data_IF_740959463665
#
_entry.id   IF_740959463665
#
_cell.length_a   1.000
_cell.length_b   1.000
_cell.length_c   1.000
_cell.angle_alpha   90.00
_cell.angle_beta   90.00
_cell.angle_gamma   90.00
#
_symmetry.space_group_name_H-M   'P 1'
#
loop_
_entity.id
_entity.type
_entity.pdbx_description
1 polymer ?
#
# COMPACT_ATOMS: atom_id res chain seq x y z
N UNK A 1 56.58 37.75 81.44
CA UNK A 1 55.49 37.19 81.90
C UNK A 1 54.29 36.58 80.93
N UNK A 2 54.04 36.04 80.48
CA UNK A 2 52.83 35.05 79.95
C UNK A 2 51.74 36.49 80.25
N UNK A 3 50.77 36.24 78.99
CA UNK A 3 49.68 36.10 78.65
C UNK A 3 49.26 36.83 77.49
N UNK A 4 48.96 35.29 76.29
CA UNK A 4 48.12 35.59 75.25
C UNK A 4 46.74 36.21 75.13
N UNK A 5 46.01 36.48 74.48
CA UNK A 5 44.98 36.89 74.16
C UNK A 5 44.80 36.97 72.29
N UNK A 6 44.20 35.63 72.08
CA UNK A 6 44.34 35.75 70.44
C UNK A 6 42.59 35.85 69.55
N UNK A 7 42.15 36.87 69.58
CA UNK A 7 40.99 36.34 69.19
C UNK A 7 40.47 35.79 67.98
N UNK A 8 39.53 35.08 68.28
CA UNK A 8 39.28 33.84 67.24
C UNK A 8 38.05 34.49 66.46
N UNK A 9 37.82 34.76 65.36
CA UNK A 9 36.46 35.07 64.13
C UNK A 9 35.55 33.22 64.41
N UNK A 10 34.31 33.59 64.32
CA UNK A 10 33.71 32.43 63.87
C UNK A 10 33.72 32.32 62.62
N UNK A 11 34.06 30.86 62.00
CA UNK A 11 34.20 30.22 61.20
C UNK A 11 32.82 29.43 61.23
N UNK A 12 31.88 29.43 59.74
CA UNK A 12 30.44 28.65 59.69
C UNK A 12 31.09 27.58 58.85
N UNK A 13 30.30 26.66 59.79
CA UNK A 13 30.86 25.02 58.54
C UNK A 13 29.36 24.49 57.83
N UNK A 14 29.77 25.02 56.64
CA UNK A 14 29.63 24.15 55.30
C UNK A 14 29.76 23.09 55.11
N UNK A 15 29.04 21.80 55.42
CA UNK A 15 29.21 20.50 54.93
C UNK A 15 28.73 20.80 53.64
N UNK A 16 30.30 20.21 52.53
CA UNK A 16 29.95 20.37 51.51
C UNK A 16 29.61 18.58 51.51
N UNK A 17 28.00 18.22 50.98
CA UNK A 17 27.81 16.73 50.64
C UNK A 17 28.24 16.64 49.01
N UNK A 18 29.37 15.71 48.89
CA UNK A 18 29.48 15.09 47.26
C UNK A 18 28.27 14.00 47.44
N UNK A 19 27.16 14.45 46.72
CA UNK A 19 26.16 13.89 45.83
C UNK A 19 26.84 13.19 44.65
N UNK A 20 27.07 11.83 44.68
CA UNK A 20 27.27 11.09 43.46
C UNK A 20 25.98 11.21 42.89
N UNK A 21 26.25 12.04 41.74
CA UNK A 21 25.13 12.08 40.69
C UNK A 21 25.34 10.00 40.09
N UNK A 22 23.91 10.11 39.79
CA UNK A 22 23.50 8.90 39.06
C UNK A 22 23.93 9.09 37.91
N UNK A 23 24.69 8.21 37.37
CA UNK A 23 25.33 8.54 35.25
C UNK A 23 23.44 7.80 35.11
N UNK A 24 23.30 8.65 34.60
CA UNK A 24 21.57 8.57 33.19
C UNK A 24 22.60 8.10 32.37
N UNK A 25 22.70 6.10 32.02
CA UNK A 25 22.90 6.07 31.13
C UNK A 25 21.58 6.23 30.11
N UNK A 26 21.79 6.96 29.09
CA UNK A 26 21.29 6.95 27.99
C UNK A 26 21.30 6.12 27.31
N UNK A 27 20.08 5.11 27.27
CA UNK A 27 19.82 3.90 26.57
C UNK A 27 19.69 4.53 25.12
N UNK A 28 20.97 4.52 24.80
CA UNK A 28 20.92 4.73 22.74
C UNK A 28 19.86 3.83 22.45
N UNK A 29 19.24 4.10 21.60
CA UNK A 29 18.10 3.76 20.82
C UNK A 29 19.23 2.64 20.18
N UNK A 30 18.99 1.42 20.63
CA UNK A 30 19.71 0.37 19.20
C UNK A 30 19.24 0.82 17.81
N UNK A 31 19.83 1.56 16.72
CA UNK A 31 19.28 1.18 15.63
C UNK A 31 19.79 0.32 15.06
N UNK A 32 18.48 -0.18 14.04
CA UNK A 32 18.92 -1.42 13.74
C UNK A 32 19.78 -1.16 12.47
N UNK A 33 20.40 -2.50 12.69
CA UNK A 33 21.71 -3.11 11.93
C UNK A 33 21.33 -3.75 10.79
N UNK A 34 21.64 -3.42 9.44
CA UNK A 34 20.87 -4.87 8.58
C UNK A 34 21.67 -5.43 8.46
N UNK A 35 21.31 -6.98 8.53
CA UNK A 35 21.68 -7.98 8.15
C UNK A 35 22.04 -8.87 7.16
N UNK A 36 21.62 -7.98 6.00
CA UNK A 36 21.49 -8.55 4.72
C UNK A 36 22.66 -7.95 3.89
N UNK A 37 23.05 -8.75 3.22
CA UNK A 37 24.58 -8.73 2.29
C UNK A 37 24.53 -8.61 1.12
N UNK A 38 24.96 -8.04 0.70
CA UNK A 38 25.46 -8.21 -1.36
C UNK A 38 26.00 -10.01 -1.61
N UNK A 39 25.17 -10.26 -2.69
CA UNK A 39 25.51 -11.44 -3.19
C UNK A 39 25.34 -12.87 -2.31
N UNK A 40 24.26 -12.27 -1.34
CA UNK A 40 24.09 -13.23 0.02
C UNK A 40 22.85 -13.37 0.22
N UNK A 41 21.41 -14.27 -1.24
CA UNK A 41 20.36 -14.24 -0.82
C UNK A 41 20.12 -14.36 0.66
N UNK A 42 20.46 -15.49 1.55
CA UNK A 42 20.44 -16.25 2.69
C UNK A 42 20.47 -15.37 3.58
N UNK A 43 20.92 -14.11 3.56
CA UNK A 43 21.70 -13.18 4.71
C UNK A 43 20.05 -11.94 4.93
N UNK A 44 19.36 -11.94 3.68
CA UNK A 44 18.07 -11.03 4.24
C UNK A 44 17.30 -11.45 4.52
N UNK A 45 17.24 -13.11 4.50
CA UNK A 45 15.61 -14.09 5.51
C UNK A 45 15.60 -13.50 6.88
N UNK A 46 15.52 -12.15 7.30
CA UNK A 46 15.39 -12.41 8.72
C UNK A 46 13.92 -12.17 9.19
N UNK A 47 13.54 -12.16 10.38
CA UNK A 47 12.39 -12.87 11.08
C UNK A 47 11.65 -11.78 10.62
N UNK A 48 11.74 -10.28 10.68
CA UNK A 48 10.79 -9.48 9.65
C UNK A 48 10.32 -9.30 8.66
N UNK A 49 11.47 -10.36 7.93
CA UNK A 49 11.11 -10.83 6.30
C UNK A 49 10.26 -11.94 6.28
N UNK A 50 10.59 -12.99 7.32
CA UNK A 50 9.56 -13.96 7.40
C UNK A 50 8.08 -14.26 8.40
N UNK A 51 7.83 -12.81 8.68
CA UNK A 51 6.55 -12.12 8.79
C UNK A 51 5.48 -12.11 7.69
N UNK A 52 6.22 -11.80 6.45
CA UNK A 52 5.03 -12.09 5.14
C UNK A 52 5.53 -13.06 4.55
N UNK A 53 4.54 -13.76 4.08
CA UNK A 53 5.33 -15.30 3.19
C UNK A 53 5.57 -14.77 1.79
N UNK A 54 4.69 -13.58 1.29
CA UNK A 54 4.73 -13.52 0.12
C UNK A 54 5.97 -12.66 -0.63
N UNK A 55 7.18 -12.22 0.58
CA UNK A 55 8.28 -11.93 0.06
C UNK A 55 9.22 -13.31 -0.35
N UNK A 56 8.98 -14.37 0.12
CA UNK A 56 9.62 -15.70 -0.34
C UNK A 56 9.13 -15.87 -1.05
N UNK A 57 7.68 -15.78 -1.41
CA UNK A 57 6.86 -16.84 -2.55
C UNK A 57 7.52 -15.72 -3.76
N UNK A 58 7.75 -14.57 -3.69
CA UNK A 58 8.66 -13.45 -4.92
C UNK A 58 10.00 -14.02 -5.23
N UNK A 59 10.75 -14.73 -3.83
CA UNK A 59 12.20 -14.63 -4.08
C UNK A 59 12.36 -13.38 -4.12
N UNK A 60 12.00 -12.19 -3.28
CA UNK A 60 12.30 -11.04 -2.70
C UNK A 60 14.39 -10.51 -2.38
N UNK A 61 13.96 -12.10 -1.16
CA UNK A 61 16.03 -12.07 -1.24
C UNK A 61 16.69 -12.03 -1.79
N UNK A 62 16.34 -12.29 -3.44
CA UNK A 62 17.30 -12.64 -4.13
C UNK A 62 17.34 -11.33 -5.12
N UNK A 63 16.54 -10.17 -4.77
CA UNK A 63 16.48 -8.52 -5.60
C UNK A 63 17.07 -8.16 -4.26
N UNK A 64 17.14 -8.35 -3.10
CA UNK A 64 17.64 -7.07 -2.15
C UNK A 64 19.07 -8.00 -1.96
N UNK A 65 19.84 -9.35 -2.45
CA UNK A 65 21.13 -9.68 -2.51
C UNK A 65 21.76 -8.57 -3.81
N UNK A 66 20.95 -8.21 -4.70
CA UNK A 66 21.60 -7.64 -6.18
C UNK A 66 21.52 -6.01 -5.57
N UNK A 67 20.96 -5.53 -4.21
CA UNK A 67 20.68 -4.47 -4.26
C UNK A 67 19.75 -3.47 -4.88
N UNK A 68 18.53 -4.44 -5.47
CA UNK A 68 17.38 -3.74 -5.54
C UNK A 68 16.31 -3.63 -4.48
N UNK A 69 16.42 -2.52 -3.51
CA UNK A 69 15.31 -2.50 -2.49
C UNK A 69 14.28 -1.69 -2.96
N UNK A 70 14.35 -1.40 -3.56
CA UNK A 70 13.57 0.57 -4.17
C UNK A 70 14.03 1.36 -3.99
N UNK A 71 14.95 1.88 -3.67
CA UNK A 71 16.25 3.14 -3.67
C UNK A 71 15.79 3.99 -4.32
N UNK A 72 15.26 5.03 -3.75
CA UNK A 72 15.11 6.11 -5.07
C UNK A 72 14.03 6.21 -6.11
N UNK A 73 12.95 4.93 -5.86
CA UNK A 73 12.10 5.15 -6.55
C UNK A 73 10.71 5.65 -5.57
N UNK A 74 9.68 6.28 -5.97
CA UNK A 74 8.32 6.86 -5.82
C UNK A 74 7.85 5.43 -5.87
N UNK A 75 6.86 5.06 -5.19
CA UNK A 75 5.23 4.59 -5.55
C UNK A 75 4.31 5.15 -5.02
N UNK A 76 3.60 5.58 -5.99
CA UNK A 76 1.84 6.30 -5.88
C UNK A 76 0.82 5.44 -5.62
N UNK A 77 -0.16 5.57 -4.85
CA UNK A 77 -1.02 4.76 -4.17
C UNK A 77 -2.34 5.83 -3.99
N UNK A 78 -3.65 5.41 -5.12
CA UNK A 78 -4.16 5.68 -5.06
C UNK A 78 -5.53 4.50 -4.59
N UNK A 79 -5.82 4.74 -3.47
CA UNK A 79 -6.59 3.95 -2.47
C UNK A 79 -7.51 4.92 -1.25
N UNK A 80 -7.68 4.09 0.24
CA UNK A 80 -7.69 5.13 0.99
C UNK A 80 -7.16 5.62 1.64
N UNK A 81 -7.39 6.49 2.59
CA UNK A 81 -6.76 7.48 3.18
C UNK A 81 -5.57 6.63 3.92
N UNK A 82 -4.09 6.99 3.91
CA UNK A 82 -3.05 6.68 4.65
C UNK A 82 -2.41 7.02 5.67
N UNK A 83 -2.13 6.67 6.61
CA UNK A 83 -1.99 7.14 8.08
C UNK A 83 -0.28 7.45 7.79
N UNK A 84 -0.01 8.62 8.96
CA UNK A 84 0.95 8.82 9.21
C UNK A 84 1.85 7.78 10.65
N UNK A 85 2.02 6.27 9.67
CA UNK A 85 2.51 5.47 10.68
C UNK A 85 3.93 4.98 10.49
N UNK A 86 4.66 4.67 12.05
CA UNK A 86 5.80 4.57 12.31
C UNK A 86 7.13 3.59 10.95
N UNK A 87 6.04 3.05 10.00
CA UNK A 87 6.63 2.33 9.22
C UNK A 87 6.45 2.63 7.72
N UNK A 88 5.88 4.01 8.31
CA UNK A 88 6.05 4.80 6.73
C UNK A 88 7.37 6.24 6.87
N UNK A 89 7.83 5.83 8.04
CA UNK A 89 8.75 7.57 8.48
C UNK A 89 9.51 7.70 7.56
N UNK A 90 9.51 9.05 7.69
CA UNK A 90 11.14 9.62 6.46
C UNK A 90 10.74 9.54 4.93
N UNK A 91 9.90 8.77 4.63
CA UNK A 91 9.18 8.55 3.07
C UNK A 91 8.04 7.96 2.51
N UNK A 92 6.98 9.00 3.70
CA UNK A 92 5.16 8.72 3.52
C UNK A 92 5.17 10.19 2.82
N UNK A 93 4.50 11.12 1.61
CA UNK A 93 3.74 12.15 1.32
C UNK A 93 2.69 11.49 0.97
N UNK A 94 1.58 12.60 1.91
CA UNK A 94 0.40 12.85 1.17
C UNK A 94 -0.35 14.26 0.57
N UNK A 95 -0.61 13.27 -0.75
CA UNK A 95 -0.50 14.86 -1.73
C UNK A 95 -2.12 16.16 -1.22
N UNK A 96 -2.93 15.37 -0.08
CA UNK A 96 -4.30 16.00 0.34
C UNK A 96 -4.35 15.79 1.62
N UNK A 97 -3.33 16.03 2.79
CA UNK A 97 -3.67 15.83 4.25
C UNK A 97 -4.88 15.73 4.45
N UNK A 98 -5.67 16.96 3.86
CA UNK A 98 -6.65 17.58 4.64
C UNK A 98 -7.85 16.98 4.38
N UNK A 99 -8.07 16.03 3.02
CA UNK A 99 -9.14 15.32 2.84
C UNK A 99 -9.53 14.36 4.00
N UNK A 100 -10.84 13.90 3.83
CA UNK A 100 -11.73 13.67 5.49
C UNK A 100 -11.24 12.06 5.33
N UNK A 101 -11.08 11.59 6.76
CA UNK A 101 -10.63 10.14 7.11
C UNK A 101 -11.75 9.06 6.52
N UNK A 102 -11.41 8.09 5.88
CA UNK A 102 -12.64 6.92 5.62
C UNK A 102 -12.35 5.98 6.84
N UNK A 103 -13.69 5.42 6.62
CA UNK A 103 -13.95 4.12 7.53
C UNK A 103 -14.38 2.98 6.71
N UNK A 104 -13.87 1.53 6.98
CA UNK A 104 -14.41 0.64 6.42
C UNK A 104 -15.38 -0.19 7.64
N UNK A 105 -16.52 -0.13 7.39
CA UNK A 105 -17.21 -1.10 8.14
C UNK A 105 -17.80 -2.33 8.00
N UNK A 106 -16.92 -3.46 8.78
CA UNK A 106 -17.31 -4.73 8.44
C UNK A 106 -18.51 -4.82 8.00
N UNK A 107 -19.38 -5.96 7.43
CA UNK A 107 -20.88 -5.54 7.71
C UNK A 107 -20.83 -7.09 7.92
N UNK A 108 -20.74 -7.81 8.32
CA UNK A 108 -20.39 -8.90 9.25
C UNK A 108 -20.48 -8.70 10.76
N UNK A 109 -19.55 -7.90 11.32
CA UNK A 109 -18.53 -7.62 12.54
C UNK A 109 -19.35 -6.44 13.16
N UNK A 110 -19.19 -5.74 12.08
CA UNK A 110 -19.56 -4.19 12.57
C UNK A 110 -18.43 -3.32 13.00
N UNK A 111 -17.23 -3.45 12.59
CA UNK A 111 -15.95 -2.94 13.22
C UNK A 111 -15.64 -1.64 11.93
N UNK A 112 -15.32 -0.83 12.82
CA UNK A 112 -15.24 0.62 12.15
C UNK A 112 -13.73 0.74 12.14
N UNK A 113 -12.78 1.00 10.49
CA UNK A 113 -11.55 0.49 10.26
C UNK A 113 -11.04 1.82 9.53
N UNK A 114 -10.06 2.77 10.26
CA UNK A 114 -10.47 3.72 9.12
C UNK A 114 -8.57 3.42 8.55
N UNK A 115 -8.37 3.96 7.36
CA UNK A 115 -7.63 4.03 6.54
C UNK A 115 -7.07 2.18 6.53
N UNK A 116 -7.76 1.66 6.68
CA UNK A 116 -6.73 -0.11 6.71
C UNK A 116 -6.72 -0.27 5.86
N UNK A 117 -7.55 -0.12 4.59
CA UNK A 117 -6.86 -0.76 3.36
C UNK A 117 -5.82 -0.09 2.54
N UNK A 118 -5.62 1.26 2.98
CA UNK A 118 -5.07 1.94 2.22
C UNK A 118 -3.46 1.73 3.14
N UNK A 119 -3.67 1.58 4.52
CA UNK A 119 -2.11 1.78 5.50
C UNK A 119 -1.70 -0.07 4.93
N UNK A 120 -2.58 -1.19 4.01
CA UNK A 120 -2.12 -2.45 4.60
C UNK A 120 -1.76 -2.27 2.95
N UNK A 121 -2.20 -1.51 2.04
CA UNK A 121 -1.77 -1.76 0.84
C UNK A 121 -0.41 -1.00 0.87
N UNK A 122 -0.04 0.17 1.36
CA UNK A 122 1.00 0.85 1.15
C UNK A 122 1.92 -0.07 2.14
N UNK A 123 2.18 -0.73 3.41
CA UNK A 123 2.68 -1.71 3.90
C UNK A 123 3.57 -2.71 3.23
N UNK A 124 2.79 -3.75 2.57
CA UNK A 124 2.65 -4.82 1.33
C UNK A 124 4.25 -4.05 0.78
N UNK A 125 3.79 -2.68 -0.08
CA UNK A 125 4.61 -2.20 -0.75
C UNK A 125 5.81 -1.08 -0.26
N UNK A 126 5.90 -0.78 0.63
CA UNK A 126 6.99 -0.17 1.25
C UNK A 126 7.01 0.41 2.71
N UNK A 127 6.55 -0.48 3.42
CA UNK A 127 6.89 -0.63 4.98
C UNK A 127 8.20 -0.86 5.19
N UNK A 128 8.89 0.20 6.58
CA UNK A 128 10.23 -0.20 6.63
C UNK A 128 10.82 -1.17 6.83
N UNK A 129 11.87 -1.38 6.88
CA UNK A 129 12.88 -2.47 7.23
C UNK A 129 14.10 -2.27 8.37
N UNK A 130 13.19 -2.13 9.38
CA UNK A 130 13.87 -1.90 10.96
C UNK A 130 14.03 -2.51 11.95
N UNK A 131 13.78 -4.08 11.52
CA UNK A 131 13.75 -5.13 12.12
C UNK A 131 12.66 -5.21 13.50
N UNK A 132 11.52 -4.16 12.95
CA UNK A 132 10.49 -4.49 14.08
C UNK A 132 8.90 -4.96 12.77
N UNK A 133 8.22 -5.50 13.20
CA UNK A 133 6.87 -5.93 12.77
C UNK A 133 7.04 -6.43 10.87
N UNK A 134 7.01 -5.95 10.21
CA UNK A 134 6.97 -6.54 8.83
C UNK A 134 7.42 -4.97 7.97
N UNK A 135 8.80 -5.46 7.12
CA UNK A 135 9.00 -4.83 6.04
C UNK A 135 8.57 -4.97 4.62
N UNK A 136 8.33 -3.90 3.81
CA UNK A 136 7.72 -4.13 2.50
C UNK A 136 8.57 -4.50 1.10
N UNK A 137 8.07 -5.28 0.40
CA UNK A 137 8.94 -5.76 -0.89
C UNK A 137 9.72 -4.36 -1.08
N UNK A 138 9.61 -2.90 -1.50
CA UNK A 138 10.20 -2.07 -1.57
C UNK A 138 10.42 -1.69 -0.60
N UNK A 139 11.10 -1.52 0.49
CA UNK A 139 11.19 -0.81 1.65
C UNK A 139 12.36 0.06 1.97
N UNK A 140 12.93 0.19 0.53
CA UNK A 140 13.59 1.53 0.54
C UNK A 140 12.45 2.47 -0.24
N UNK A 141 11.87 2.24 -0.81
CA UNK A 141 10.73 3.24 -1.76
C UNK A 141 10.18 4.32 -1.16
N UNK A 142 10.05 5.19 -1.86
CA UNK A 142 9.25 6.32 -1.16
C UNK A 142 7.55 5.92 -1.67
N UNK A 143 6.92 6.75 -0.50
CA UNK A 143 5.34 6.43 -0.72
C UNK A 143 4.53 7.89 -0.96
N UNK A 144 3.75 7.70 -1.96
CA UNK A 144 3.02 9.41 -2.19
C UNK A 144 1.54 8.60 -1.91
N UNK A 145 0.98 9.26 -1.65
CA UNK A 145 -0.34 8.65 -1.40
C UNK A 145 -1.62 9.69 -1.52
N UNK A 146 -2.43 8.97 -2.42
CA UNK A 146 -3.53 10.38 -2.48
C UNK A 146 -5.33 9.18 -2.07
N UNK A 147 -6.21 9.82 -1.06
CA UNK A 147 -7.27 9.44 -1.19
C UNK A 147 -7.73 9.49 -2.22
N UNK A 148 -8.59 8.72 -2.91
CA UNK A 148 -8.89 8.07 -3.91
C UNK A 148 -10.34 7.63 -3.70
N UNK A 149 -10.43 6.43 -3.07
CA UNK A 149 -12.07 5.97 -2.66
C UNK A 149 -12.79 6.98 -1.73
N UNK A 150 -13.98 7.18 -1.66
CA UNK A 150 -15.21 7.64 -1.51
C UNK A 150 -15.01 8.86 -1.15
N UNK A 151 -14.05 9.92 -2.10
CA UNK A 151 -13.73 11.13 -2.60
C UNK A 151 -14.42 11.81 -2.93
N UNK A 152 -14.87 12.88 -2.75
CA UNK A 152 -15.27 13.55 -4.08
C UNK A 152 -14.18 14.18 -4.82
N UNK A 153 -12.79 14.40 -4.62
CA UNK A 153 -11.72 14.70 -5.18
C UNK A 153 -10.75 13.86 -6.38
N UNK A 154 -10.37 13.61 -7.31
CA UNK A 154 -9.91 13.34 -8.10
C UNK A 154 -8.55 13.39 -8.10
N UNK A 155 -7.49 12.93 -7.34
CA UNK A 155 -6.17 12.86 -7.11
C UNK A 155 -5.26 12.25 -8.27
N UNK A 156 -5.11 12.03 -9.49
CA UNK A 156 -5.07 11.16 -10.55
C UNK A 156 -4.14 12.37 -11.09
N UNK A 157 -4.49 13.43 -11.46
CA UNK A 157 -3.36 14.51 -12.06
C UNK A 157 -2.37 14.71 -10.81
N UNK A 158 -2.49 15.10 -9.71
CA UNK A 158 -2.20 15.25 -8.73
C UNK A 158 -0.69 14.11 -8.48
N UNK A 159 -1.10 13.11 -8.57
CA UNK A 159 -0.14 11.70 -9.05
C UNK A 159 0.61 11.90 -9.58
N UNK A 160 -0.22 11.92 -11.23
CA UNK A 160 1.18 12.04 -12.14
C UNK A 160 1.70 13.27 -12.30
N UNK A 161 1.85 14.24 -11.53
CA UNK A 161 2.70 15.17 -11.74
C UNK A 161 3.68 15.18 -10.60
N UNK A 162 3.63 14.46 -9.41
CA UNK A 162 4.26 14.08 -8.75
C UNK A 162 5.17 12.99 -8.76
N UNK A 163 6.63 12.76 -8.73
CA UNK A 163 8.11 11.93 -9.24
C UNK A 163 7.55 10.38 -8.85
N UNK A 164 6.15 10.15 -8.72
CA UNK A 164 5.41 8.77 -8.54
C UNK A 164 6.21 8.20 -9.93
N UNK A 165 6.95 6.91 -10.01
CA UNK A 165 6.83 6.16 -11.02
C UNK A 165 6.17 5.32 -11.31
N UNK A 166 5.01 4.30 -10.24
CA UNK A 166 4.35 3.08 -10.25
C UNK A 166 3.23 4.04 -9.59
N UNK A 167 2.01 3.61 -9.91
CA UNK A 167 0.62 3.88 -9.35
C UNK A 167 0.14 2.85 -9.33
N UNK A 168 -0.30 2.27 -7.94
CA UNK A 168 -0.79 0.81 -7.29
C UNK A 168 -2.15 1.15 -7.15
N UNK A 169 -3.02 0.87 -7.64
CA UNK A 169 -4.59 1.01 -7.56
C UNK A 169 -5.48 -0.59 -7.31
N UNK A 170 -5.82 -0.88 -5.51
CA UNK A 170 -5.98 -2.01 -4.69
C UNK A 170 -7.51 -2.20 -4.92
N UNK A 171 -8.49 -1.63 -5.84
CA UNK A 171 -9.75 -1.68 -5.63
C UNK A 171 -10.42 -1.99 -7.17
N UNK A 172 -11.40 -1.68 -7.14
CA UNK A 172 -11.74 -2.44 -8.59
C UNK A 172 -13.70 -2.64 -8.18
N UNK A 173 -14.27 -2.19 -9.67
CA UNK A 173 -15.83 -2.69 -9.38
C UNK A 173 -16.71 -3.45 -9.21
N UNK A 174 -16.53 -3.96 -8.15
CA UNK A 174 -17.62 -5.61 -8.18
C UNK A 174 -19.11 -5.77 -9.16
N UNK A 175 -18.74 -7.05 -9.44
CA UNK A 175 -19.88 -7.22 -10.09
C UNK A 175 -21.17 -7.47 -9.08
N UNK A 176 -22.51 -7.50 -9.88
CA UNK A 176 -23.50 -7.47 -8.71
C UNK A 176 -23.58 -9.11 -8.09
N UNK A 177 -24.32 -9.93 -7.49
CA UNK A 177 -24.42 -10.76 -6.87
C UNK A 177 -25.35 -11.20 -6.14
N UNK A 178 -25.71 -12.48 -6.13
CA UNK A 178 -27.47 -13.14 -5.62
C UNK A 178 -27.43 -12.67 -4.03
N UNK A 179 -28.69 -12.54 -3.45
CA UNK A 179 -29.03 -11.84 -2.36
C UNK A 179 -30.11 -13.24 -1.61
N UNK A 180 -29.58 -13.95 -0.87
CA UNK A 180 -31.04 -14.67 -0.08
C UNK A 180 -32.17 -13.52 0.39
N UNK A 181 -33.01 -14.00 1.06
CA UNK A 181 -34.29 -13.92 1.68
C UNK A 181 -33.97 -12.68 2.80
N UNK A 182 -33.07 -12.47 3.37
CA UNK A 182 -32.42 -11.66 4.31
C UNK A 182 -31.76 -10.60 3.43
N UNK A 183 -31.01 -10.42 2.22
CA UNK A 183 -30.26 -9.34 1.56
C UNK A 183 -29.11 -10.02 2.14
N UNK A 184 -28.47 -10.85 2.01
CA UNK A 184 -27.38 -10.96 2.78
C UNK A 184 -26.62 -11.62 0.92
N UNK A 185 -25.66 -11.56 0.60
CA UNK A 185 -25.08 -12.05 -0.29
C UNK A 185 -24.90 -13.76 0.09
N UNK A 186 -25.10 -14.81 -1.14
CA UNK A 186 -25.53 -15.86 -1.32
C UNK A 186 -23.76 -16.37 -1.51
N UNK A 187 -23.69 -17.24 -1.23
CA UNK A 187 -21.92 -18.21 -1.15
C UNK A 187 -22.17 -19.41 -2.32
N UNK A 188 -21.12 -19.61 -2.99
CA UNK A 188 -20.87 -21.68 -3.18
C UNK A 188 -20.19 -22.18 -1.94
N UNK A 189 -20.52 -23.25 -2.30
CA UNK A 189 -19.69 -24.61 -1.15
C UNK A 189 -17.92 -24.23 -0.97
N UNK A 190 -17.37 -23.44 -1.62
CA UNK A 190 -16.68 -23.02 -1.83
C UNK A 190 -15.60 -21.67 -0.63
N UNK A 191 -17.10 -21.25 -0.25
CA UNK A 191 -17.08 -20.49 0.71
C UNK A 191 -17.27 -18.63 -0.38
N UNK A 192 -16.75 -18.67 -2.02
CA UNK A 192 -16.94 -17.37 -1.91
C UNK A 192 -18.38 -16.90 -2.75
N UNK A 193 -18.31 -15.37 -2.83
CA UNK A 193 -19.65 -15.01 -3.20
C UNK A 193 -20.09 -15.52 -4.28
N UNK A 194 -21.58 -15.43 -4.65
CA UNK A 194 -21.97 -16.14 -5.85
C UNK A 194 -22.23 -14.74 -6.82
N UNK A 195 -21.41 -14.31 -7.42
CA UNK A 195 -21.61 -12.81 -8.64
C UNK A 195 -22.31 -13.44 -10.01
N UNK A 196 -23.13 -12.44 -10.45
CA UNK A 196 -23.49 -12.85 -11.53
C UNK A 196 -21.97 -12.40 -13.01
N UNK A 197 -22.51 -13.21 -13.52
CA UNK A 197 -21.05 -13.04 -14.48
C UNK A 197 -21.16 -12.12 -15.60
N UNK A 198 -19.83 -11.62 -15.22
CA UNK A 198 -19.99 -10.36 -16.36
C UNK A 198 -18.65 -11.11 -17.61
N UNK A 199 -18.72 -10.67 -18.98
CA UNK A 199 -18.21 -11.14 -19.89
C UNK A 199 -17.61 -10.15 -20.83
N UNK A 200 -16.56 -10.20 -21.34
CA UNK A 200 -15.74 -9.42 -22.35
C UNK A 200 -16.93 -8.39 -23.38
N UNK A 201 -17.71 -9.47 -23.83
CA UNK A 201 -19.16 -8.46 -24.08
C UNK A 201 -19.61 -7.58 -23.46
N UNK A 202 -19.88 -8.00 -22.63
CA UNK A 202 -20.61 -6.62 -21.32
C UNK A 202 -19.83 -5.78 -20.89
N UNK A 203 -18.69 -5.83 -20.79
CA UNK A 203 -17.82 -4.82 -20.69
C UNK A 203 -17.32 -3.91 -21.99
N UNK A 204 -16.89 -4.41 -23.35
CA UNK A 204 -17.30 -4.10 -24.85
C UNK A 204 -18.63 -3.53 -24.80
N UNK A 205 -19.40 -3.24 -24.70
CA UNK A 205 -21.40 -2.23 -24.45
C UNK A 205 -21.20 -1.64 -23.61
N UNK A 206 -20.53 -1.83 -22.47
CA UNK A 206 -20.20 -0.60 -21.34
C UNK A 206 -19.31 0.67 -21.72
N UNK A 207 -18.21 -0.06 -22.41
CA UNK A 207 -16.92 0.81 -22.84
C UNK A 207 -17.06 1.64 -24.12
N UNK A 208 -18.03 0.81 -25.59
CA UNK A 208 -18.02 1.43 -26.31
C UNK A 208 -18.73 3.29 -26.73
N UNK A 209 -20.10 3.49 -25.67
CA UNK A 209 -20.25 4.44 -25.31
C UNK A 209 -19.81 5.41 -25.46
N UNK A 210 -18.68 5.20 -24.23
CA UNK A 210 -17.67 6.63 -23.10
C UNK A 210 -16.42 6.18 -23.93
N UNK A 211 -15.93 5.21 -24.85
CA UNK A 211 -14.46 5.29 -25.54
C UNK A 211 -14.29 6.44 -26.08
N UNK A 212 -14.50 7.29 -26.82
CA UNK A 212 -14.05 8.49 -27.40
C UNK A 212 -14.24 9.72 -26.18
N UNK A 213 -14.97 9.84 -25.60
CA UNK A 213 -14.99 10.72 -24.21
C UNK A 213 -13.20 10.37 -23.58
N UNK A 214 -13.10 9.10 -22.53
CA UNK A 214 -12.39 8.62 -22.13
C UNK A 214 -10.94 8.73 -23.11
N UNK A 215 -10.78 8.44 -24.03
CA UNK A 215 -9.79 9.22 -25.15
C UNK A 215 -9.31 10.28 -24.96
N UNK A 216 -10.38 11.28 -25.48
CA UNK A 216 -10.26 13.03 -25.09
C UNK A 216 -9.61 13.06 -24.16
N UNK A 217 -10.60 13.04 -22.83
CA UNK A 217 -10.07 13.57 -21.29
C UNK A 217 -9.09 13.27 -21.21
N UNK A 218 -8.68 12.10 -21.41
CA UNK A 218 -7.22 11.49 -20.89
C UNK A 218 -5.63 12.08 -21.64
N UNK A 219 -6.41 12.67 -22.61
CA UNK A 219 -5.37 13.99 -23.39
C UNK A 219 -4.73 15.47 -22.88
N UNK A 220 -5.64 15.50 -21.84
CA UNK A 220 -5.65 16.81 -20.90
C UNK A 220 -5.62 16.69 -19.70
N UNK A 221 -5.45 17.42 -18.74
CA UNK A 221 -5.32 17.74 -17.39
C UNK A 221 -6.70 17.52 -17.05
N UNK A 222 -6.43 16.31 -15.96
CA UNK A 222 -8.27 15.74 -15.63
C UNK A 222 -8.21 17.06 -14.54
N UNK A 223 -9.69 17.39 -14.09
CA UNK A 223 -9.94 18.09 -12.80
C UNK A 223 -10.05 17.25 -12.05
N UNK A 224 -9.94 18.51 -10.64
CA UNK A 224 -9.70 17.77 -9.28
C UNK A 224 -11.31 17.19 -8.64
N UNK A 225 -12.33 17.64 -9.41
CA UNK A 225 -13.62 16.98 -8.52
C UNK A 225 -13.74 15.70 -9.49
N UNK A 226 -13.99 14.68 -8.89
CA UNK A 226 -14.47 13.45 -9.26
C UNK A 226 -15.71 12.70 -9.66
N UNK A 227 -15.71 12.51 -10.84
CA UNK A 227 -17.02 11.33 -11.74
C UNK A 227 -15.98 10.13 -11.98
N UNK A 228 -16.90 9.13 -12.27
CA UNK A 228 -16.68 7.69 -12.77
C UNK A 228 -15.75 8.38 -14.12
N UNK A 229 -15.98 8.88 -15.12
CA UNK A 229 -15.70 9.16 -16.47
C UNK A 229 -14.07 9.82 -16.45
N UNK A 230 -13.94 11.02 -15.51
CA UNK A 230 -12.82 11.60 -14.97
C UNK A 230 -11.34 10.75 -14.42
N UNK A 231 -12.06 10.47 -13.21
CA UNK A 231 -11.29 9.00 -12.83
C UNK A 231 -10.52 8.12 -13.52
N UNK A 232 -11.53 7.30 -14.28
CA UNK A 232 -11.35 6.12 -15.59
C UNK A 232 -10.01 6.76 -16.61
N UNK A 233 -10.11 8.23 -16.93
CA UNK A 233 -9.44 8.96 -17.91
C UNK A 233 -8.30 9.56 -17.43
N UNK A 234 -8.07 9.44 -15.68
CA UNK A 234 -7.10 9.96 -15.31
C UNK A 234 -6.00 8.87 -15.38
N UNK A 235 -6.43 7.43 -15.26
CA UNK A 235 -5.77 6.58 -15.29
C UNK A 235 -5.30 6.03 -16.31
N UNK A 236 -5.90 6.34 -17.47
CA UNK A 236 -5.43 6.14 -19.11
C UNK A 236 -4.26 7.34 -19.23
N UNK A 237 -4.59 8.21 -18.90
CA UNK A 237 -3.95 9.59 -18.87
C UNK A 237 -2.58 9.14 -17.88
N UNK A 238 -2.34 8.81 -17.07
CA UNK A 238 -1.09 8.18 -16.31
C UNK A 238 -0.28 7.68 -17.01
N UNK A 239 -1.22 6.30 -17.51
CA UNK A 239 -0.09 5.36 -18.31
C UNK A 239 0.60 5.78 -19.31
N UNK A 240 -0.73 7.16 -20.64
CA UNK A 240 -0.01 7.76 -21.30
C UNK A 240 1.24 8.77 -21.03
N UNK A 241 1.58 9.24 -19.50
CA UNK A 241 2.36 10.16 -19.40
C UNK A 241 3.53 8.86 -19.24
N UNK A 242 3.84 8.03 -18.94
CA UNK A 242 5.01 7.00 -18.73
C UNK A 242 4.64 6.47 -17.43
N UNK A 243 3.39 6.62 -16.45
CA UNK A 243 3.52 6.21 -14.96
C UNK A 243 2.96 4.85 -15.36
N UNK A 244 3.83 3.69 -14.73
CA UNK A 244 3.45 2.35 -14.59
C UNK A 244 1.92 2.10 -13.86
N UNK A 245 1.24 1.89 -14.33
CA UNK A 245 -0.60 1.82 -13.74
C UNK A 245 -0.56 0.24 -12.96
N UNK A 246 -0.47 0.08 -12.14
CA UNK A 246 -0.72 -1.32 -11.66
C UNK A 246 -2.07 -1.59 -10.90
N UNK A 247 -2.94 -2.31 -11.47
CA UNK A 247 -4.28 -2.54 -10.50
C UNK A 247 -4.69 -3.86 -10.75
N UNK A 248 -5.83 -4.07 -9.66
CA UNK A 248 -5.73 -5.42 -8.82
C UNK A 248 -6.63 -5.78 -10.05
N UNK A 249 -6.61 -7.26 -11.08
CA UNK A 249 -7.73 -7.74 -11.51
C UNK A 249 -8.99 -8.04 -10.93
N UNK A 250 -9.20 -8.35 -9.40
CA UNK A 250 -10.74 -7.84 -8.81
C UNK A 250 -10.74 -9.06 -8.09
N UNK A 251 -11.62 -9.45 -6.90
CA UNK A 251 -12.26 -10.52 -6.14
C UNK A 251 -13.87 -10.80 -6.38
N UNK A 252 -13.53 -10.97 -7.67
CA UNK A 252 -15.42 -11.65 -8.19
C UNK A 252 -15.21 -13.01 -9.00
N UNK A 253 -14.29 -13.68 -8.31
CA UNK A 253 -14.26 -15.33 -9.22
C UNK A 253 -13.44 -15.35 -10.39
N UNK A 254 -12.98 -16.66 -10.37
CA UNK A 254 -12.38 -16.84 -11.88
C UNK A 254 -13.19 -17.35 -12.97
N UNK A 255 -13.98 -16.90 -13.23
CA UNK A 255 -15.50 -17.16 -13.90
C UNK A 255 -15.88 -16.08 -14.67
N UNK A 256 -15.16 -14.79 -13.45
CA UNK A 256 -15.66 -13.86 -14.27
C UNK A 256 -14.47 -12.65 -14.79
N UNK A 257 -14.92 -11.74 -15.95
CA UNK A 257 -13.18 -10.83 -16.52
C UNK A 257 -13.16 -9.43 -15.25
N UNK A 258 -11.69 -9.33 -15.70
CA UNK A 258 -11.01 -7.62 -15.32
C UNK A 258 -12.25 -6.38 -15.56
N UNK A 259 -12.10 -5.67 -14.66
CA UNK A 259 -13.47 -4.37 -15.09
C UNK A 259 -12.61 -3.30 -16.30
N UNK A 260 -13.14 -2.76 -17.06
CA UNK A 260 -12.22 -1.15 -17.60
C UNK A 260 -11.20 -1.03 -16.98
N UNK A 261 -10.98 -0.91 -15.80
CA UNK A 261 -9.78 -0.32 -15.13
C UNK A 261 -8.24 -0.91 -15.49
N UNK A 262 -8.87 -2.48 -14.89
CA UNK A 262 -7.62 -3.29 -15.32
C UNK A 262 -7.54 -3.33 -16.57
N UNK A 263 -8.31 -3.76 -17.34
CA UNK A 263 -8.19 -4.28 -18.41
C UNK A 263 -8.46 -2.52 -19.76
N UNK A 264 -7.77 -1.57 -19.11
CA UNK A 264 -7.71 -0.57 -20.07
C UNK A 264 -6.54 -0.74 -21.64
N UNK A 265 -5.55 -1.47 -21.91
CA UNK A 265 -4.85 -1.59 -23.00
C UNK A 265 -5.63 -2.79 -23.69
N UNK A 266 -6.79 -3.19 -23.36
CA UNK A 266 -7.79 -3.40 -24.53
C UNK A 266 -8.17 -2.76 -25.33
N UNK A 267 -8.68 -1.96 -24.72
CA UNK A 267 -9.96 -0.93 -25.31
C UNK A 267 -8.87 0.84 -25.97
N UNK A 268 -7.80 0.85 -24.95
CA UNK A 268 -6.63 1.95 -25.66
C UNK A 268 -5.24 1.43 -25.59
N UNK A 269 -4.74 0.42 -26.72
CA UNK A 269 -3.38 -0.16 -26.59
C UNK A 269 -2.26 0.59 -26.82
N UNK A 270 -2.03 2.15 -27.20
CA UNK A 270 -1.35 2.73 -26.59
C UNK A 270 -0.66 3.11 -25.31
N UNK A 271 -2.18 2.58 -23.95
CA UNK A 271 -1.39 2.50 -22.72
C UNK A 271 -0.87 1.17 -22.42
N UNK A 272 -0.34 0.06 -23.45
CA UNK A 272 0.12 -1.12 -22.76
C UNK A 272 1.20 -1.26 -22.37
N UNK A 273 1.95 -0.38 -22.59
CA UNK A 273 3.49 -0.29 -22.25
C UNK A 273 3.85 0.18 -20.59
N UNK A 274 2.75 0.80 -20.10
CA UNK A 274 2.23 1.44 -18.63
C UNK A 274 1.10 0.99 -18.15
N UNK A 275 0.87 -0.62 -18.57
CA UNK A 275 -0.27 -0.78 -16.87
C UNK A 275 0.30 -2.45 -16.84
N UNK A 276 -0.44 -2.84 -15.69
CA UNK A 276 -0.06 -4.10 -15.27
C UNK A 276 -1.49 -4.66 -14.94
N UNK A 277 -1.72 -5.89 -15.19
CA UNK A 277 -3.24 -6.59 -14.16
C UNK A 277 -2.96 -6.91 -13.24
N UNK A 278 -3.20 -7.78 -12.34
CA UNK A 278 -3.12 -8.50 -10.92
C UNK A 278 -3.56 -9.37 -10.84
N UNK A 279 -3.47 -10.69 -10.66
CA UNK A 279 -4.34 -12.05 -10.21
C UNK A 279 -3.64 -12.37 -8.70
N UNK A 280 -4.82 -12.88 -7.52
CA UNK A 280 -4.07 -12.84 -6.67
C UNK A 280 -3.88 -14.84 -6.25
N UNK A 281 -2.61 -15.05 -5.94
CA UNK A 281 -2.67 -16.34 -5.29
C UNK A 281 -2.41 -16.72 -4.23
N UNK A 282 -2.70 -17.83 -3.89
CA UNK A 282 -2.65 -18.65 -2.59
C UNK A 282 -0.90 -19.32 -2.24
N UNK A 283 -1.21 -19.70 -0.94
CA UNK A 283 0.53 -19.79 -0.22
C UNK A 283 1.28 -21.27 -1.18
N UNK A 284 -0.05 -21.95 -1.38
CA UNK A 284 0.49 -22.76 -2.35
C UNK A 284 -0.01 -22.80 -4.01
N UNK A 285 0.90 -21.26 -4.25
CA UNK A 285 0.80 -21.18 -5.74
C UNK A 285 -0.15 -21.19 -7.12
N UNK A 286 -1.22 -21.62 -6.60
CA UNK A 286 -2.70 -21.53 -6.89
C UNK A 286 -3.33 -20.00 -6.71
N UNK A 287 -3.52 -19.80 -8.47
CA UNK A 287 -4.72 -19.12 -8.49
C UNK A 287 -6.46 -18.83 -6.67
N UNK A 288 -5.81 -17.67 -5.99
CA UNK A 288 -7.31 -17.57 -5.11
C UNK A 288 -8.72 -17.73 -6.03
N UNK A 289 -9.35 -18.83 -5.33
CA UNK A 289 -10.70 -19.21 -5.67
C UNK A 289 -11.71 -17.87 -6.12
N UNK A 290 -11.28 -16.75 -5.32
CA UNK A 290 -11.87 -15.14 -5.35
C UNK A 290 -11.33 -14.52 -6.22
N UNK A 291 -9.61 -14.50 -6.41
CA UNK A 291 -9.39 -13.91 -7.33
C UNK A 291 -10.11 -13.96 -8.99
N UNK A 292 -10.47 -12.80 -9.82
CA UNK A 292 -11.13 -12.87 -11.23
C UNK A 292 -9.72 -12.96 -12.23
N UNK A 293 -10.10 -13.88 -13.03
CA UNK A 293 -9.10 -13.79 -13.99
C UNK A 293 -8.76 -13.08 -14.52
N UNK A 294 -7.41 -13.32 -14.72
CA UNK A 294 -6.69 -12.46 -16.39
C UNK A 294 -7.48 -12.24 -17.53
N UNK A 295 -7.95 -13.17 -17.79
CA UNK A 295 -8.84 -13.70 -19.30
C UNK A 295 -8.26 -12.99 -20.48
N UNK A 296 -9.09 -12.20 -20.85
CA UNK A 296 -8.81 -11.03 -21.87
C UNK A 296 -7.13 -10.19 -21.78
N UNK A 297 -6.76 -10.06 -20.45
CA UNK A 297 -5.69 -9.38 -20.12
C UNK A 297 -4.49 -10.42 -20.34
N UNK A 298 -4.37 -11.13 -20.33
CA UNK A 298 -3.39 -12.52 -20.31
C UNK A 298 -1.73 -11.80 -20.68
N UNK A 299 -1.91 -11.11 -21.75
CA UNK A 299 -0.61 -10.35 -22.18
C UNK A 299 -0.15 -9.42 -21.45
N UNK A 300 -0.61 -8.72 -20.36
CA UNK A 300 -0.43 -7.73 -19.38
C UNK A 300 -0.59 -8.17 -18.01
N UNK A 301 -0.99 -9.28 -17.49
CA UNK A 301 -1.56 -9.30 -16.42
C UNK A 301 -0.43 -10.79 -15.85
N UNK A 302 -0.31 -10.64 -14.56
CA UNK A 302 0.81 -11.55 -13.84
C UNK A 302 -0.25 -11.81 -12.66
N UNK A 303 0.38 -12.89 -12.08
CA UNK A 303 0.18 -13.46 -10.55
C UNK A 303 0.56 -12.97 -9.06
N UNK A 304 0.61 -12.44 -8.26
CA UNK A 304 1.20 -12.51 -7.06
C UNK A 304 0.46 -12.75 -5.52
N UNK A 305 1.42 -13.37 -5.20
CA UNK A 305 0.58 -13.08 -3.22
C UNK A 305 -0.19 -12.33 -2.93
N UNK A 306 -1.75 -12.69 -2.81
CA UNK A 306 -2.66 -11.47 -2.25
C UNK A 306 -3.44 -12.22 -1.08
N UNK A 307 -3.05 -13.73 -0.87
CA UNK A 307 -4.02 -14.01 0.62
C UNK A 307 -3.01 -14.43 1.89
N UNK A 308 -4.11 -13.20 2.75
CA UNK A 308 -4.02 -13.00 4.13
C UNK A 308 -2.53 -13.61 4.73
N UNK A 309 -2.08 -12.57 5.15
CA UNK A 309 -1.29 -12.90 6.26
C UNK A 309 -1.82 -12.54 7.61
N UNK A 310 -1.42 -14.12 8.38
CA UNK A 310 -2.37 -13.94 9.71
C UNK A 310 -2.07 -13.35 10.93
N UNK A 311 -1.51 -12.68 10.67
CA UNK A 311 -0.76 -11.49 12.08
C UNK A 311 -0.80 -10.29 11.88
N UNK A 312 -0.49 -9.72 11.33
CA UNK A 312 0.05 -7.94 11.65
C UNK A 312 -0.77 -6.49 11.55
N UNK A 313 -1.58 -6.66 10.39
CA UNK A 313 -2.39 -5.52 10.16
C UNK A 313 -3.92 -5.51 10.27
N UNK A 314 -4.28 -6.14 11.37
CA UNK A 314 -5.78 -6.02 12.13
C UNK A 314 -5.44 -5.33 13.69
N UNK A 315 -4.38 -4.89 14.00
CA UNK A 315 -4.27 -4.11 15.06
C UNK A 315 -3.72 -2.66 14.99
N UNK A 316 -3.63 -2.07 14.16
CA UNK A 316 -3.30 -0.59 13.65
C UNK A 316 -4.23 0.65 13.21
#
# INVERSE_FOLDING_TARGET
MKKNNSARPIFLWMTLFFGLLPISTSMAASEYQEQGKKNSPDSWLSDEFNHQWGLAAIGAHYAYARGYTGKGINVGVLDEAVTNHFEFAGKLKILSPDDTWNYDKNPDTGIISFGAHGNHVSGIIAANRDGKEMHGVAFDAGLITGKYLQNPYNRTEAMIQSNARVINNSWGVRPSYETDEHGKPKRWENGTIKYYPVTLQDLTNYVTPIKDDLDRLSRTPIPELDDYTTRTAGLLRAARHGKLVVFAAGNANNYNVTWLHAGMPYFFPDALKNYLSVANLTRENAINVSSTSCDYTASYCLSAPGTKNSRYWRHS
#
